data_IF_521943762495
#
_entry.id   IF_521943762495
#
_cell.length_a   1.000
_cell.length_b   1.000
_cell.length_c   1.000
_cell.angle_alpha   90.00
_cell.angle_beta   90.00
_cell.angle_gamma   90.00
#
_symmetry.space_group_name_H-M   'P 1'
#
loop_
_entity.id
_entity.type
_entity.pdbx_description
1 polymer ?
#
# COMPACT_ATOMS: atom_id res chain seq x y z
N UNK A 1 -21.12 -6.87 4.22
CA UNK A 1 -20.52 -6.12 4.57
C UNK A 1 -18.44 -5.64 4.69
N UNK A 2 -18.63 -4.16 4.42
CA UNK A 2 -17.43 -4.25 3.76
C UNK A 2 -15.93 -4.60 5.06
N UNK A 3 -15.33 -5.22 4.66
CA UNK A 3 -14.22 -5.93 5.53
C UNK A 3 -13.80 -4.77 6.70
N UNK A 4 -13.46 -4.88 7.53
CA UNK A 4 -12.50 -3.84 8.31
C UNK A 4 -10.95 -3.77 8.08
N UNK A 5 -10.37 -3.18 7.10
CA UNK A 5 -9.14 -3.71 6.11
C UNK A 5 -8.26 -2.67 7.22
N UNK A 6 -8.29 -1.80 8.31
CA UNK A 6 -7.29 -1.72 9.19
C UNK A 6 -7.29 -1.83 10.30
N UNK A 7 -6.59 -2.57 11.06
CA UNK A 7 -6.56 -3.07 12.12
C UNK A 7 -5.56 -2.38 13.27
N UNK A 8 -5.01 -2.62 14.62
CA UNK A 8 -4.22 -1.55 15.02
C UNK A 8 -2.97 -1.71 14.59
N UNK A 9 -2.67 -2.63 14.05
CA UNK A 9 -1.25 -2.55 12.91
C UNK A 9 -1.42 -2.27 11.49
N UNK A 10 -2.03 -1.72 10.95
CA UNK A 10 -2.23 -1.66 9.36
C UNK A 10 -3.15 -2.64 8.77
N UNK A 11 -2.87 -2.88 7.90
CA UNK A 11 -3.65 -3.81 7.15
C UNK A 11 -2.93 -5.52 7.31
N UNK A 12 -3.59 -6.21 7.51
CA UNK A 12 -3.08 -7.84 7.30
C UNK A 12 -4.30 -8.63 6.99
N UNK A 13 -3.82 -10.16 6.23
CA UNK A 13 -4.03 -10.63 5.51
C UNK A 13 -2.81 -11.62 5.03
N UNK A 14 -3.73 -12.87 4.16
CA UNK A 14 -2.77 -13.56 3.59
C UNK A 14 -2.60 -12.86 1.63
N UNK A 15 -1.28 -12.47 1.73
CA UNK A 15 -0.64 -12.36 0.49
C UNK A 15 -1.39 -13.05 -0.96
N UNK A 16 -1.93 -12.13 -1.84
CA UNK A 16 -2.73 -12.30 -3.03
C UNK A 16 -4.51 -12.80 -2.62
N UNK A 17 -4.59 -12.78 -1.06
CA UNK A 17 -6.12 -13.03 -1.37
C UNK A 17 -6.79 -12.01 -0.43
N UNK A 18 -6.28 -11.46 1.01
CA UNK A 18 -6.78 -10.38 1.53
C UNK A 18 -5.73 -9.31 1.00
N UNK A 19 -4.50 -9.31 0.98
CA UNK A 19 -3.43 -8.23 0.64
C UNK A 19 -3.07 -8.33 -1.24
N UNK A 20 -3.90 -7.49 -1.60
CA UNK A 20 -3.87 -8.00 -3.16
C UNK A 20 -2.85 -6.73 -3.71
N UNK A 21 -2.17 -7.07 -4.65
CA UNK A 21 -1.70 -5.40 -5.30
C UNK A 21 -2.15 -4.21 -5.94
N UNK A 22 -3.49 -4.76 -5.86
CA UNK A 22 -4.38 -3.86 -5.88
C UNK A 22 -5.00 -2.77 -4.86
N UNK A 23 -5.24 -3.43 -3.84
CA UNK A 23 -5.37 -2.83 -2.45
C UNK A 23 -3.89 -2.01 -2.76
N UNK A 24 -2.89 -2.27 -2.28
CA UNK A 24 -1.31 -1.68 -1.93
C UNK A 24 -1.24 -0.64 -2.56
N UNK A 25 -1.71 -0.65 -4.44
CA UNK A 25 -1.87 0.59 -5.38
C UNK A 25 -2.83 1.60 -4.83
N UNK A 26 -4.11 1.45 -4.76
CA UNK A 26 -4.65 1.58 -3.83
C UNK A 26 -4.77 2.41 -3.08
N UNK A 27 -3.90 2.05 -2.05
CA UNK A 27 -3.67 2.44 -0.27
C UNK A 27 -2.69 3.61 -0.89
N UNK A 28 -1.56 3.16 -1.66
CA UNK A 28 -0.43 4.35 -2.45
C UNK A 28 -1.41 5.45 -3.04
N UNK A 29 -1.86 5.48 -3.82
CA UNK A 29 -2.77 6.84 -4.45
C UNK A 29 -3.55 7.54 -3.52
N UNK A 30 -3.90 6.57 -2.32
CA UNK A 30 -4.58 7.41 -1.28
C UNK A 30 -3.60 8.69 -0.10
N UNK A 31 -2.60 7.46 0.08
CA UNK A 31 -1.85 8.26 0.97
C UNK A 31 -0.54 9.68 0.21
N UNK A 32 -0.78 9.31 -1.44
CA UNK A 32 -0.30 10.89 -1.54
C UNK A 32 -0.96 11.82 -1.56
N UNK A 33 -2.46 11.80 -1.95
CA UNK A 33 -3.74 12.81 -1.71
C UNK A 33 -3.51 13.13 -0.21
N UNK A 34 -3.39 12.43 1.12
CA UNK A 34 -3.19 12.95 2.37
C UNK A 34 -2.38 14.05 2.31
N UNK A 35 -1.14 13.93 1.96
CA UNK A 35 -0.02 14.73 2.05
C UNK A 35 0.30 16.11 0.84
N UNK A 36 -0.23 17.07 1.07
CA UNK A 36 0.31 18.65 0.39
C UNK A 36 2.23 18.49 -0.23
N UNK A 37 2.28 17.16 -0.94
CA UNK A 37 3.81 17.10 -1.51
C UNK A 37 4.66 16.26 -0.30
N UNK A 38 5.90 16.03 -0.61
CA UNK A 38 6.89 16.13 0.37
C UNK A 38 7.30 14.27 -1.09
N UNK A 39 8.50 13.83 -0.47
CA UNK A 39 8.91 12.57 -0.86
C UNK A 39 8.43 11.43 0.17
N UNK A 40 7.87 10.70 -0.43
CA UNK A 40 7.02 9.30 0.10
C UNK A 40 8.31 8.71 0.65
N UNK A 41 8.79 7.64 1.36
CA UNK A 41 9.32 6.58 2.16
C UNK A 41 8.64 5.19 2.07
N UNK A 42 9.26 4.70 1.18
CA UNK A 42 8.67 3.01 1.46
C UNK A 42 9.59 1.96 1.85
N UNK A 43 9.16 1.53 2.69
CA UNK A 43 9.91 0.34 3.75
C UNK A 43 9.45 -1.71 3.66
N UNK A 44 10.24 -2.34 3.37
CA UNK A 44 9.39 -3.59 3.23
C UNK A 44 10.56 -4.59 4.06
N UNK A 45 10.14 -5.61 4.38
CA UNK A 45 11.09 -6.51 5.12
C UNK A 45 11.40 -7.59 4.00
N UNK A 46 12.09 -8.83 4.18
CA UNK A 46 12.19 -9.73 3.79
C UNK A 46 11.42 -10.88 3.15
N UNK A 47 10.40 -10.76 3.74
CA UNK A 47 9.20 -11.69 2.84
C UNK A 47 8.95 -11.56 1.31
N UNK A 48 8.87 -12.49 0.56
CA UNK A 48 8.72 -12.69 -1.33
C UNK A 48 7.78 -12.22 -1.57
N UNK A 49 6.80 -11.67 -1.08
CA UNK A 49 5.54 -10.61 -1.35
C UNK A 49 6.27 -9.29 -1.66
N UNK A 50 7.30 -8.96 -0.56
CA UNK A 50 7.51 -7.68 -0.29
C UNK A 50 7.74 -6.73 -1.72
N UNK A 51 8.68 -7.41 -2.60
CA UNK A 51 8.96 -6.32 -3.95
C UNK A 51 7.56 -6.36 -5.00
N UNK A 52 6.77 -7.02 -4.96
CA UNK A 52 5.77 -7.03 -5.00
C UNK A 52 4.69 -5.79 -4.96
N UNK A 53 4.50 -5.86 -3.34
CA UNK A 53 3.25 -4.87 -2.70
C UNK A 53 4.11 -3.33 -2.76
N UNK A 54 5.72 -3.30 -2.21
CA UNK A 54 6.15 -2.72 -2.38
C UNK A 54 6.07 -1.96 -3.93
N UNK A 55 6.17 -2.14 -5.35
CA UNK A 55 5.97 -1.50 -6.34
C UNK A 55 4.70 -1.46 -6.53
N UNK A 56 3.49 -1.99 -6.00
CA UNK A 56 2.60 -1.85 -6.13
C UNK A 56 2.12 -0.52 -5.41
N UNK A 57 2.14 -0.42 -4.32
CA UNK A 57 2.32 1.06 -3.26
C UNK A 57 2.78 1.63 -4.21
N UNK A 58 4.21 1.76 -4.33
CA UNK A 58 5.25 2.44 -5.75
C UNK A 58 4.13 3.66 -6.52
N UNK A 59 3.55 2.06 -7.02
CA UNK A 59 2.85 3.01 -8.73
C UNK A 59 1.88 3.62 -8.07
N UNK A 60 1.00 3.55 -7.00
CA UNK A 60 0.06 3.83 -6.39
C UNK A 60 0.27 5.50 -6.11
N UNK A 61 1.48 5.55 -4.83
CA UNK A 61 1.77 6.50 -4.78
C UNK A 61 2.01 8.13 -5.99
N UNK A 62 3.11 7.52 -6.77
CA UNK A 62 3.34 8.00 -8.43
C UNK A 62 2.36 8.79 -9.10
N UNK A 63 1.10 7.86 -9.10
CA UNK A 63 0.20 7.99 -9.80
C UNK A 63 -0.74 9.29 -9.73
N UNK A 64 -0.81 9.09 -8.17
CA UNK A 64 -1.36 10.67 -7.12
C UNK A 64 -0.42 11.74 -7.15
N UNK A 65 1.09 11.67 -7.37
CA UNK A 65 1.50 12.87 -7.81
C UNK A 65 2.35 13.17 -6.58
N UNK A 66 2.58 11.93 -5.40
CA UNK A 66 3.08 12.15 -4.29
C UNK A 66 4.35 11.24 -4.57
#
# INVERSE_FOLDING_TARGET
>A
MNPKLFGSSGIRGLANIDITPTLAQRVGAALATLHEGGATIIGRDARITGPMLEAALTSGVNAAGG
#
